data_IF_732921926209
#
_entry.id   IF_732921926209
#
_cell.length_a   1.000
_cell.length_b   1.000
_cell.length_c   1.000
_cell.angle_alpha   90.00
_cell.angle_beta   90.00
_cell.angle_gamma   90.00
#
_symmetry.space_group_name_H-M   'P 1'
#
loop_
_entity.id
_entity.type
_entity.pdbx_description
1 polymer ?
#
# COMPACT_ATOMS: atom_id res chain seq x y z
N UNK A 1 5.04 -10.44 19.74
CA UNK A 1 4.85 -9.33 18.77
C UNK A 1 3.32 -9.37 18.34
N UNK A 2 3.03 -7.99 18.17
CA UNK A 2 1.75 -7.25 17.04
C UNK A 2 1.57 -8.63 15.80
N UNK A 3 0.62 -8.86 15.99
CA UNK A 3 0.58 -9.61 14.24
C UNK A 3 0.31 -8.42 13.19
N UNK A 4 1.10 -8.77 12.37
CA UNK A 4 0.96 -7.52 11.06
C UNK A 4 0.57 -8.92 10.06
N UNK A 5 -0.65 -8.37 8.91
CA UNK A 5 -0.63 -8.86 8.00
C UNK A 5 -0.59 -7.44 6.90
N UNK A 6 0.04 -7.47 5.90
CA UNK A 6 -0.14 -6.41 4.80
C UNK A 6 0.05 -7.12 3.59
N UNK A 7 -0.60 -6.43 2.70
CA UNK A 7 -1.02 -6.31 1.55
C UNK A 7 -0.10 -5.23 0.36
N UNK A 8 0.22 -5.94 -0.50
CA UNK A 8 1.17 -4.85 -1.32
C UNK A 8 -0.41 -4.35 -2.23
N UNK A 9 -0.45 -3.10 -1.82
CA UNK A 9 -1.54 -2.31 -2.74
C UNK A 9 -1.01 -0.76 -3.49
N UNK A 10 -1.42 0.15 -4.31
CA UNK A 10 -0.72 1.30 -5.04
C UNK A 10 -1.58 2.50 -4.47
N UNK A 11 -0.62 3.31 -4.40
CA UNK A 11 -1.32 5.08 -4.43
C UNK A 11 -2.94 4.89 -5.58
N UNK A 12 -2.76 4.42 -6.53
CA UNK A 12 -3.73 4.50 -7.73
C UNK A 12 -4.86 3.71 -7.21
N UNK A 13 -5.16 2.98 -6.59
CA UNK A 13 -5.84 2.09 -5.75
C UNK A 13 -6.98 3.22 -4.57
N UNK A 14 -6.55 4.24 -4.30
CA UNK A 14 -7.24 5.35 -3.83
C UNK A 14 -8.48 5.83 -5.03
N UNK A 15 -9.37 6.36 -4.21
CA UNK A 15 -10.92 7.15 -5.26
C UNK A 15 -10.44 8.13 -4.60
N UNK A 16 -10.46 8.60 -3.63
CA UNK A 16 -9.86 10.28 -3.60
C UNK A 16 -8.28 10.91 -3.97
N UNK A 17 -7.91 9.98 -4.37
CA UNK A 17 -6.70 10.59 -5.23
C UNK A 17 -6.59 10.68 -6.32
N UNK A 18 -7.82 9.92 -6.98
CA UNK A 18 -7.83 9.53 -8.20
C UNK A 18 -7.92 10.99 -9.43
N UNK A 19 -6.89 11.70 -9.83
CA UNK A 19 -7.23 12.59 -10.64
C UNK A 19 -6.96 12.69 -12.05
N UNK A 20 -6.21 11.62 -12.69
CA UNK A 20 -5.77 10.90 -13.51
C UNK A 20 -6.43 9.73 -14.68
N UNK A 21 -6.97 9.16 -14.38
CA UNK A 21 -8.08 8.40 -14.74
C UNK A 21 -7.09 6.83 -14.85
N UNK A 22 -7.67 5.97 -16.94
CA UNK A 22 -7.03 5.03 -17.01
C UNK A 22 -6.57 3.83 -16.45
N UNK A 23 -6.16 3.08 -16.60
CA UNK A 23 -5.40 1.63 -16.04
C UNK A 23 -6.75 0.95 -15.17
N UNK A 24 -7.89 0.85 -16.10
CA UNK A 24 -9.43 0.90 -14.79
C UNK A 24 -9.37 -0.78 -14.45
N UNK A 25 -8.94 -1.92 -15.01
CA UNK A 25 -8.85 -3.02 -14.74
C UNK A 25 -7.53 -3.26 -12.83
N UNK A 26 -6.47 -2.11 -13.12
CA UNK A 26 -5.84 -2.30 -12.02
C UNK A 26 -6.10 -1.16 -10.79
N UNK A 27 -6.54 -0.46 -11.50
CA UNK A 27 -6.81 0.85 -10.17
C UNK A 27 -8.04 -0.20 -9.52
N UNK A 28 -9.30 -0.58 -10.21
CA UNK A 28 -10.49 -1.13 -9.66
C UNK A 28 -10.18 -2.79 -8.88
N UNK A 29 -8.57 -2.95 -9.25
CA UNK A 29 -8.70 -4.03 -8.60
C UNK A 29 -7.91 -4.41 -7.10
N UNK A 30 -6.83 -2.69 -7.19
CA UNK A 30 -6.50 -2.45 -5.90
C UNK A 30 -7.35 -1.40 -5.49
N UNK A 31 -8.13 -0.58 -5.62
CA UNK A 31 -9.61 0.16 -4.96
C UNK A 31 -10.25 -1.36 -4.15
N UNK A 32 -10.46 -2.31 -4.48
CA UNK A 32 -10.99 -3.43 -4.42
C UNK A 32 -10.36 -4.01 -3.36
N UNK A 33 -8.75 -4.35 -3.61
CA UNK A 33 -8.18 -4.13 -2.26
C UNK A 33 -7.97 -3.96 -1.16
N UNK A 34 -8.05 -2.31 -1.56
CA UNK A 34 -8.07 -1.24 0.06
C UNK A 34 -9.56 -1.55 0.83
N UNK A 35 -10.59 -1.84 -0.33
CA UNK A 35 -11.96 -2.51 0.74
C UNK A 35 -12.04 -3.88 1.32
N UNK A 36 -11.18 -4.56 0.68
CA UNK A 36 -10.75 -6.04 1.90
C UNK A 36 -10.09 -5.72 2.63
N UNK A 37 -9.06 -4.99 2.67
CA UNK A 37 -8.02 -4.63 3.74
C UNK A 37 -8.98 -3.90 4.91
N UNK A 38 -9.82 -2.83 4.40
CA UNK A 38 -10.88 -2.44 5.19
C UNK A 38 -11.60 -3.25 6.15
N UNK A 39 -12.23 -4.09 6.00
CA UNK A 39 -13.33 -5.11 6.29
C UNK A 39 -12.18 -6.15 6.99
N UNK A 40 -11.00 -6.76 6.50
CA UNK A 40 -10.37 -7.75 7.55
C UNK A 40 -9.65 -6.89 8.71
N UNK A 41 -9.48 -5.54 8.46
CA UNK A 41 -8.94 -4.91 9.60
C UNK A 41 -10.26 -4.71 10.66
N UNK A 42 -11.55 -4.88 10.72
CA UNK A 42 -12.68 -4.46 11.51
C UNK A 42 -12.65 -5.93 11.65
N UNK A 43 -12.75 -7.11 10.87
CA UNK A 43 -13.10 -8.35 11.74
C UNK A 43 -11.61 -8.76 12.15
N UNK A 44 -10.99 -8.52 12.12
CA UNK A 44 -9.27 -9.18 12.46
C UNK A 44 -9.40 -8.28 14.23
N UNK A 45 -9.89 -7.28 14.36
CA UNK A 45 -10.28 -6.31 15.83
C UNK A 45 -10.63 -6.87 16.49
N UNK A 46 -12.13 -7.46 16.20
CA UNK A 46 -12.85 -8.71 16.93
C UNK A 46 -12.46 -9.47 17.91
N UNK A 47 -11.75 -10.37 17.23
CA UNK A 47 -10.40 -11.47 17.69
C UNK A 47 -9.77 -11.03 18.39
N UNK A 48 -8.52 -10.07 18.18
CA UNK A 48 -7.48 -8.88 18.73
C UNK A 48 -7.37 -7.61 18.05
N UNK A 49 -7.67 -7.30 19.49
CA UNK A 49 -7.68 -5.57 19.22
C UNK A 49 -6.27 -4.81 18.57
N UNK A 50 -5.19 -5.45 19.17
CA UNK A 50 -4.17 -5.42 18.71
C UNK A 50 -3.13 -5.70 17.12
N UNK A 51 -4.28 -6.39 16.69
CA UNK A 51 -4.08 -7.02 14.91
C UNK A 51 -3.71 -5.53 14.29
N UNK A 52 -2.75 -5.45 13.18
CA UNK A 52 -2.76 -4.67 12.31
C UNK A 52 -3.10 -5.19 10.76
N UNK A 53 -3.84 -5.03 10.13
CA UNK A 53 -3.90 -5.03 8.59
C UNK A 53 -3.90 -4.07 7.87
N UNK A 54 -3.05 -4.00 6.84
CA UNK A 54 -2.73 -3.08 6.06
C UNK A 54 -2.89 -3.15 4.66
N UNK A 55 -2.74 -1.48 3.60
CA UNK A 55 -2.22 -1.79 2.52
C UNK A 55 -0.97 -1.09 2.53
N UNK A 56 0.44 -1.89 1.86
CA UNK A 56 1.27 -0.73 1.58
C UNK A 56 1.58 -0.69 0.05
N UNK A 57 1.88 0.72 -0.62
CA UNK A 57 2.50 0.52 -1.60
C UNK A 57 4.01 1.09 -1.82
N UNK A 58 4.91 0.20 -2.63
CA UNK A 58 6.35 0.39 -2.88
C UNK A 58 6.79 1.41 -3.37
N UNK A 59 5.61 2.51 -3.67
CA UNK A 59 6.44 3.10 -4.57
C UNK A 59 6.57 2.64 -6.02
N UNK A 60 7.26 3.32 -6.99
CA UNK A 60 7.80 2.50 -8.36
C UNK A 60 8.78 1.69 -8.19
N UNK A 61 8.57 0.33 -8.59
CA UNK A 61 9.86 -0.47 -8.45
C UNK A 61 10.56 -0.98 -9.88
N UNK A 62 11.64 -0.78 -10.10
CA UNK A 62 11.79 -1.86 -11.49
C UNK A 62 11.87 -3.00 -11.44
N UNK A 63 10.71 -3.23 -12.04
CA UNK A 63 9.95 -4.76 -12.45
C UNK A 63 9.87 -4.91 -13.65
N UNK A 64 8.87 -6.01 -14.14
CA UNK A 64 8.21 -5.97 -15.53
C UNK A 64 6.98 -5.09 -15.24
N UNK A 65 6.58 -5.28 -14.59
CA UNK A 65 5.51 -4.28 -14.55
C UNK A 65 5.40 -2.65 -14.80
N UNK A 66 6.59 -2.08 -13.87
CA UNK A 66 6.82 -0.59 -14.26
C UNK A 66 7.43 -0.36 -15.38
N UNK A 67 8.32 -1.76 -16.23
CA UNK A 67 9.17 -1.34 -17.33
C UNK A 67 8.80 -0.10 -18.50
N UNK A 68 7.53 -0.56 -18.30
CA UNK A 68 6.98 0.42 -20.29
C UNK A 68 6.46 1.50 -19.52
N UNK A 69 6.80 1.83 -18.05
CA UNK A 69 6.53 3.59 -17.59
C UNK A 69 7.37 4.32 -16.46
N UNK A 70 8.51 3.47 -16.85
CA UNK A 70 9.65 4.13 -16.20
C UNK A 70 9.93 5.50 -16.73
N UNK A 71 9.46 6.14 -17.91
CA UNK A 71 9.55 7.69 -18.50
C UNK A 71 9.06 8.39 -17.83
N UNK A 72 8.07 8.35 -17.20
CA UNK A 72 7.53 9.09 -15.95
C UNK A 72 7.64 9.32 -14.97
N UNK A 73 8.88 8.37 -14.61
CA UNK A 73 9.07 8.41 -13.14
C UNK A 73 10.30 9.62 -12.92
N UNK A 74 9.96 10.31 -11.95
CA UNK A 74 11.08 11.24 -11.65
C UNK A 74 12.31 10.90 -11.08
N UNK A 75 13.19 11.45 -11.22
CA UNK A 75 14.85 11.01 -10.89
C UNK A 75 14.91 10.75 -9.33
N UNK A 76 15.47 9.60 -9.36
CA UNK A 76 15.68 9.30 -7.72
C UNK A 76 14.29 8.07 -7.29
N UNK A 77 12.98 8.37 -7.50
CA UNK A 77 12.19 7.70 -7.34
C UNK A 77 11.28 6.49 -8.18
N UNK A 78 12.33 5.98 -8.85
CA UNK A 78 12.56 4.39 -9.57
C UNK A 78 13.26 3.67 -8.41
N UNK A 79 12.80 2.83 -7.76
CA UNK A 79 13.77 2.33 -6.36
C UNK A 79 14.12 0.65 -7.20
N UNK A 80 14.88 -0.07 -6.42
CA UNK A 80 15.15 -1.50 -6.72
C UNK A 80 14.16 -2.17 -5.66
N UNK A 81 14.17 -3.51 -6.15
CA UNK A 81 13.31 -4.59 -4.98
C UNK A 81 13.74 -4.22 -3.40
N UNK A 82 14.96 -3.86 -3.50
CA UNK A 82 15.37 -4.14 -2.21
C UNK A 82 15.31 -3.17 -1.08
N UNK A 83 15.43 -2.02 -1.83
CA UNK A 83 15.74 -0.67 -1.10
C UNK A 83 13.55 -0.59 -0.59
N UNK A 84 12.83 -0.82 -2.04
CA UNK A 84 11.51 -0.80 -1.97
C UNK A 84 10.91 -2.14 -0.53
N UNK A 85 11.63 -3.39 -0.46
CA UNK A 85 11.36 -3.99 0.46
C UNK A 85 12.07 -3.47 2.32
N UNK A 86 12.70 -3.18 2.61
CA UNK A 86 13.27 -2.29 3.24
C UNK A 86 12.62 -1.49 3.95
N UNK A 87 12.06 -0.40 2.86
CA UNK A 87 11.19 1.03 3.30
C UNK A 87 10.02 0.55 3.90
N UNK A 88 9.77 -0.68 3.24
CA UNK A 88 7.87 -1.28 3.54
C UNK A 88 8.02 -2.13 4.97
N UNK A 89 9.71 -2.29 5.58
CA UNK A 89 9.63 -3.22 6.40
C UNK A 89 9.43 -2.07 7.77
N UNK A 90 10.42 -1.23 7.32
CA UNK A 90 10.54 0.08 8.09
C UNK A 90 9.16 0.87 8.33
N UNK A 91 8.17 0.99 7.56
CA UNK A 91 6.55 1.21 7.65
C UNK A 91 6.12 0.11 8.52
N UNK A 92 5.97 -0.98 8.43
CA UNK A 92 5.70 -2.28 9.17
C UNK A 92 5.82 -2.12 10.88
N UNK A 93 7.27 -1.70 10.81
CA UNK A 93 7.64 -1.64 12.38
C UNK A 93 7.36 -0.67 12.87
N UNK A 94 6.61 0.79 12.50
CA UNK A 94 6.28 1.63 12.58
C UNK A 94 4.98 1.71 13.12
N UNK A 95 3.80 0.93 12.41
CA UNK A 95 2.49 0.91 13.02
C UNK A 95 2.00 0.23 14.15
N UNK A 96 0.73 1.17 14.47
CA UNK A 96 0.45 0.74 15.93
C UNK A 96 -1.44 0.20 15.27
N UNK A 97 -1.73 -0.06 16.45
CA UNK A 97 -3.10 -0.84 15.96
C UNK A 97 -3.87 0.02 15.55
N UNK A 98 -3.91 1.10 15.93
CA UNK A 98 -4.88 2.52 15.31
C UNK A 98 -4.96 2.58 13.83
N UNK A 99 -3.26 2.55 13.64
CA UNK A 99 -3.32 2.05 11.58
C UNK A 99 -4.07 1.18 11.01
N UNK A 100 -4.30 0.09 11.46
CA UNK A 100 -5.40 -1.02 11.61
C UNK A 100 -6.52 -0.54 9.82
N UNK A 101 -6.60 -1.05 8.70
CA UNK A 101 -7.12 -0.86 7.46
C UNK A 101 -7.11 0.06 6.82
N UNK A 102 -5.73 0.80 7.37
CA UNK A 102 -5.00 2.17 6.50
C UNK A 102 -4.28 1.72 5.48
N UNK A 103 -3.96 2.64 3.84
CA UNK A 103 -3.34 2.30 2.99
C UNK A 103 -1.67 3.17 3.58
N UNK A 104 -0.34 2.46 3.34
CA UNK A 104 0.46 3.65 3.06
C UNK A 104 1.79 3.15 2.47
N UNK A 105 2.11 4.80 1.88
CA UNK A 105 3.55 4.53 0.97
C UNK A 105 4.43 4.25 2.14
N UNK A 106 5.77 3.98 0.68
CA UNK A 106 6.84 3.66 1.24
C UNK A 106 7.15 4.61 2.25
N UNK A 107 7.12 5.67 2.20
CA UNK A 107 7.82 6.66 3.05
C UNK A 107 7.04 6.93 4.38
N UNK A 108 6.08 5.73 4.71
CA UNK A 108 5.04 5.92 5.81
C UNK A 108 4.02 6.87 5.92
N UNK A 109 3.94 8.11 4.63
CA UNK A 109 2.74 8.70 4.28
C UNK A 109 1.14 7.31 4.43
N UNK A 110 0.02 8.07 5.11
CA UNK A 110 -0.85 7.17 4.95
C UNK A 110 -1.45 7.78 3.28
N UNK A 111 -2.08 6.80 2.13
CA UNK A 111 -2.65 7.05 1.27
C UNK A 111 -4.09 7.55 1.46
N UNK A 112 -4.88 8.04 1.25
CA UNK A 112 -6.10 8.55 1.02
C UNK A 112 -6.94 7.17 1.01
N UNK A 113 -8.26 7.01 1.52
CA UNK A 113 -9.44 6.00 0.89
C UNK A 113 -9.93 6.54 -1.07
#
# INVERSE_FOLDING_TARGET
GTPVFAALSARVGSISDNRLGGWHGYRASKAALNMLIRNFAIDAARRNDRSIVVGLHPGTVDTKLSAPFRGTVAPGKLFDAERAALQLLDVVEALKPGDSGKCFAWDGVEIPA
#
